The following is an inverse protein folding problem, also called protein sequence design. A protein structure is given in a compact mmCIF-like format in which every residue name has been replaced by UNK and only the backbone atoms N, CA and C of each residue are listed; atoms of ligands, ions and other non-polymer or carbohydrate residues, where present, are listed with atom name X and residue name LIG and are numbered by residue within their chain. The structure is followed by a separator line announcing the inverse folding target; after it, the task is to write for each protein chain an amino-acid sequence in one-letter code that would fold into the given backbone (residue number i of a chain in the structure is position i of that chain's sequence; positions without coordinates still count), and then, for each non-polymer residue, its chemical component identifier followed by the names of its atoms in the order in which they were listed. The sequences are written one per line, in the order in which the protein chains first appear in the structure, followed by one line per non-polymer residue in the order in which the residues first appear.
data_IF_410128434750
#
_entry.id   IF_410128434750
#
_cell.length_a   1.000
_cell.length_b   1.000
_cell.length_c   1.000
_cell.angle_alpha   90.00
_cell.angle_beta   90.00
_cell.angle_gamma   90.00
#
_symmetry.space_group_name_H-M   'P 1'
#
loop_
_entity.id
_entity.type
_entity.pdbx_description
1 polymer ?
#
# COMPACT_ATOMS: atom_id res chain seq x y z
N UNK A 1 10.14 18.36 7.49
CA UNK A 1 10.79 17.78 6.83
C UNK A 1 11.72 18.27 5.13
N UNK A 2 12.69 18.16 5.31
CA UNK A 2 13.35 19.26 4.05
C UNK A 2 13.21 17.91 2.39
N UNK A 3 12.97 18.04 1.32
CA UNK A 3 13.07 17.39 0.12
C UNK A 3 14.62 17.69 -0.41
N UNK A 4 15.67 17.87 0.63
CA UNK A 4 16.71 18.42 -0.22
C UNK A 4 17.90 18.18 0.81
N UNK A 5 19.46 17.50 0.65
CA UNK A 5 20.04 17.22 1.58
C UNK A 5 21.12 18.75 2.22
N UNK A 6 20.98 18.49 3.56
CA UNK A 6 21.15 19.79 4.22
C UNK A 6 22.12 19.42 4.98
N UNK A 7 23.47 18.28 5.05
CA UNK A 7 24.75 18.01 5.63
C UNK A 7 25.77 19.00 4.83
N UNK A 8 26.74 19.80 5.03
CA UNK A 8 27.57 20.71 4.48
C UNK A 8 28.88 20.16 3.77
N UNK A 9 28.56 19.73 2.62
CA UNK A 9 29.18 18.63 1.63
C UNK A 9 29.20 18.84 -0.15
N UNK A 10 29.78 18.19 -0.29
CA UNK A 10 29.47 18.31 -2.32
C UNK A 10 27.94 18.15 -2.74
N UNK A 11 27.06 17.36 -1.47
CA UNK A 11 26.03 16.70 -2.17
C UNK A 11 24.91 17.64 -1.56
N UNK A 12 25.43 18.77 -0.64
CA UNK A 12 24.55 19.83 -0.17
C UNK A 12 23.38 20.42 -1.22
N UNK A 13 22.24 20.32 -0.79
CA UNK A 13 20.90 20.79 -2.02
C UNK A 13 20.55 20.28 -2.68
N UNK A 14 21.43 18.80 -3.11
CA UNK A 14 20.74 17.68 -4.07
C UNK A 14 19.55 17.61 -3.67
N UNK A 15 18.45 16.92 -4.23
CA UNK A 15 16.97 16.56 -3.98
C UNK A 15 17.29 15.17 -3.97
N UNK A 16 16.78 14.68 -2.63
CA UNK A 16 16.98 13.07 -1.90
C UNK A 16 15.41 12.44 -3.16
N UNK A 17 14.38 12.91 -2.96
CA UNK A 17 13.56 12.26 -4.15
C UNK A 17 12.83 12.72 -4.86
N UNK A 18 12.60 11.71 -6.21
CA UNK A 18 11.69 12.23 -7.27
C UNK A 18 10.56 12.35 -7.21
N UNK A 19 10.26 13.67 -7.84
CA UNK A 19 8.60 14.23 -7.49
C UNK A 19 8.70 15.76 -8.22
N UNK A 20 7.43 16.07 -8.50
CA UNK A 20 7.32 17.54 -9.31
C UNK A 20 7.77 18.94 -8.74
N UNK A 21 8.48 19.45 -9.12
CA UNK A 21 8.82 20.67 -8.58
C UNK A 21 8.09 21.80 -8.59
N UNK A 22 7.53 21.96 -9.84
CA UNK A 22 6.66 23.30 -10.24
C UNK A 22 5.53 22.82 -11.71
N UNK A 23 4.96 23.93 -11.73
CA UNK A 23 3.83 23.38 -12.87
C UNK A 23 4.93 23.24 -14.14
N UNK A 24 4.54 22.54 -15.01
CA UNK A 24 5.42 21.97 -16.24
C UNK A 24 7.35 21.30 -15.73
N UNK A 25 7.85 21.62 -14.10
CA UNK A 25 9.16 21.09 -14.03
C UNK A 25 8.64 20.20 -13.65
N UNK A 26 9.26 19.00 -14.09
CA UNK A 26 9.77 17.22 -13.49
C UNK A 26 11.35 17.09 -13.43
N UNK A 27 12.23 18.04 -14.25
CA UNK A 27 13.60 17.86 -14.01
C UNK A 27 14.40 19.06 -13.51
N UNK A 28 14.51 20.39 -13.40
CA UNK A 28 14.82 21.40 -12.83
C UNK A 28 15.50 22.24 -14.44
N UNK A 29 16.44 22.77 -13.82
CA UNK A 29 17.45 23.55 -15.08
C UNK A 29 18.11 22.52 -15.99
N UNK A 30 18.18 22.31 -17.43
CA UNK A 30 18.42 22.09 -18.28
C UNK A 30 20.05 21.36 -17.90
N UNK A 31 20.96 20.40 -18.47
CA UNK A 31 22.23 20.16 -18.39
C UNK A 31 22.10 19.65 -16.87
N UNK A 32 21.60 19.90 -15.78
CA UNK A 32 21.87 19.42 -14.56
C UNK A 32 20.84 19.15 -13.77
N UNK A 33 20.28 18.14 -13.62
CA UNK A 33 18.88 17.59 -13.32
C UNK A 33 19.31 17.23 -11.83
N UNK A 34 18.62 18.05 -10.68
CA UNK A 34 19.29 18.09 -9.23
C UNK A 34 18.73 16.77 -8.95
N UNK A 35 17.87 15.89 -9.21
CA UNK A 35 17.48 14.74 -8.88
C UNK A 35 17.76 13.73 -9.44
N UNK A 36 18.57 13.57 -11.00
CA UNK A 36 18.55 12.51 -11.73
C UNK A 36 17.83 11.94 -12.44
N UNK A 37 16.42 12.11 -12.72
CA UNK A 37 15.15 11.16 -12.80
C UNK A 37 14.14 12.43 -13.57
N UNK A 38 13.02 11.79 -14.64
CA UNK A 38 11.91 12.52 -15.27
C UNK A 38 10.73 11.51 -14.80
N UNK A 39 10.83 10.51 -14.76
CA UNK A 39 9.67 9.72 -14.43
C UNK A 39 9.91 8.74 -13.29
N UNK A 40 9.69 7.66 -12.88
CA UNK A 40 10.62 7.33 -11.80
C UNK A 40 12.04 6.26 -11.79
N UNK A 41 12.61 6.78 -10.98
CA UNK A 41 13.95 6.69 -10.61
C UNK A 41 14.09 5.03 -10.74
N UNK A 42 15.13 4.34 -10.98
CA UNK A 42 15.62 3.06 -10.40
C UNK A 42 15.72 2.82 -8.52
N UNK A 43 15.00 2.05 -7.91
CA UNK A 43 14.70 1.36 -6.74
C UNK A 43 15.52 1.74 -5.43
N UNK A 44 16.83 1.91 -5.68
CA UNK A 44 17.80 2.50 -4.97
C UNK A 44 18.68 3.87 -5.22
N UNK A 45 17.98 4.63 -6.23
CA UNK A 45 18.80 5.64 -6.19
C UNK A 45 18.90 6.98 -5.05
N UNK A 46 17.88 7.02 -4.36
CA UNK A 46 18.19 8.51 -3.30
C UNK A 46 18.32 7.59 -2.12
N UNK A 47 18.55 8.00 -0.66
CA UNK A 47 19.14 7.74 0.25
C UNK A 47 18.12 6.82 1.20
N UNK A 48 18.31 6.18 1.65
CA UNK A 48 17.04 5.46 2.36
C UNK A 48 16.74 6.10 3.56
N UNK A 49 15.63 6.17 4.40
CA UNK A 49 14.98 6.22 5.47
C UNK A 49 15.56 5.79 6.67
N UNK A 50 15.58 6.18 8.00
CA UNK A 50 16.52 5.55 9.09
C UNK A 50 16.03 4.07 9.41
N UNK A 51 15.12 3.66 8.79
CA UNK A 51 14.54 1.76 8.79
C UNK A 51 14.77 1.46 7.00
N UNK A 52 16.19 2.04 6.52
CA UNK A 52 16.67 1.39 5.18
C UNK A 52 15.57 1.33 4.24
N UNK A 53 14.28 1.91 4.14
CA UNK A 53 13.62 2.39 3.43
C UNK A 53 13.92 3.10 1.96
N UNK A 54 13.90 2.39 1.03
CA UNK A 54 13.73 3.18 -0.01
C UNK A 54 12.62 3.88 -0.80
N UNK A 55 12.62 5.25 -1.23
CA UNK A 55 11.31 6.12 -2.12
C UNK A 55 10.22 6.14 -1.43
N UNK A 56 10.67 6.10 -0.04
CA UNK A 56 9.47 6.03 1.06
C UNK A 56 8.51 7.87 0.12
N UNK A 57 8.89 8.45 0.36
CA UNK A 57 8.67 9.59 -0.45
C UNK A 57 9.03 9.68 -1.52
N UNK A 58 8.05 10.54 -3.28
CA UNK A 58 8.10 10.50 -4.51
C UNK A 58 8.39 8.98 -4.79
N UNK A 59 8.99 9.04 -6.20
CA UNK A 59 8.90 7.65 -6.82
C UNK A 59 7.42 7.13 -7.97
N UNK A 60 6.77 6.83 -6.98
CA UNK A 60 5.81 6.58 -7.40
C UNK A 60 4.81 5.97 -6.48
N UNK A 61 3.41 6.58 -6.33
CA UNK A 61 2.18 6.66 -4.65
C UNK A 61 2.46 4.97 -4.60
N UNK A 62 2.22 4.36 -3.47
CA UNK A 62 2.30 3.12 -2.84
C UNK A 62 0.56 2.62 -2.31
N UNK A 63 -0.11 1.86 -3.40
CA UNK A 63 -1.37 1.18 -2.47
C UNK A 63 -0.92 0.88 -1.16
N UNK A 64 -2.41 1.30 -0.31
CA UNK A 64 -2.29 0.92 1.27
C UNK A 64 -3.61 -0.64 1.25
N UNK A 65 -3.77 -1.07 1.90
CA UNK A 65 -5.06 -2.36 2.16
C UNK A 65 -6.08 -1.18 2.77
N UNK A 66 -5.33 -0.22 3.16
CA UNK A 66 -6.78 0.29 4.41
C UNK A 66 -7.95 0.95 3.76
N UNK A 67 -9.00 0.74 3.70
CA UNK A 67 -10.59 1.96 3.21
C UNK A 67 -10.26 3.13 3.39
N UNK A 68 -10.47 4.02 2.83
CA UNK A 68 -10.42 5.78 2.90
C UNK A 68 -11.59 5.93 3.69
N UNK A 69 -11.34 6.62 4.47
CA UNK A 69 -12.31 7.44 4.98
C UNK A 69 -12.14 9.37 5.16
N UNK A 70 -12.32 9.94 4.83
CA UNK A 70 -12.14 11.42 5.65
C UNK A 70 -11.83 11.15 6.74
N UNK A 71 -12.50 10.80 7.83
CA UNK A 71 -12.58 11.11 9.46
C UNK A 71 -12.26 9.76 10.18
N UNK A 72 -11.61 8.98 9.49
CA UNK A 72 -10.47 7.87 9.61
C UNK A 72 -10.13 7.57 10.91
N UNK A 73 -9.11 9.01 11.26
CA UNK A 73 -8.29 9.49 12.26
C UNK A 73 -9.09 10.23 13.36
N UNK A 74 -10.58 10.46 13.34
CA UNK A 74 -11.23 10.97 14.46
C UNK A 74 -12.42 10.11 14.40
N UNK A 75 -13.22 8.92 14.17
CA UNK A 75 -14.25 8.32 14.34
C UNK A 75 -13.47 6.59 14.58
N UNK A 76 -12.19 6.41 15.33
CA UNK A 76 -11.41 5.71 15.92
C UNK A 76 -12.45 5.34 17.43
N UNK A 77 -13.15 3.97 17.48
CA UNK A 77 -13.87 4.08 18.95
C UNK A 77 -12.96 4.07 20.40
N UNK A 78 -12.08 4.03 19.50
CA UNK A 78 -11.09 4.41 21.36
C UNK A 78 -9.72 4.89 20.51
N UNK A 79 -9.95 6.55 20.08
CA UNK A 79 -8.72 7.44 20.05
C UNK A 79 -7.58 7.76 20.91
N UNK A 80 -7.60 6.95 22.35
CA UNK A 80 -6.61 7.52 23.17
C UNK A 80 -5.77 6.01 23.63
N UNK A 81 -6.62 4.38 23.25
CA UNK A 81 -6.04 3.34 23.25
C UNK A 81 -5.09 3.02 21.43
N UNK A 82 -6.33 3.56 20.70
CA UNK A 82 -5.78 2.24 19.39
C UNK A 82 -5.32 4.18 18.55
N UNK A 83 -3.99 4.73 18.90
CA UNK A 83 -3.17 5.86 18.46
C UNK A 83 -2.12 5.52 17.25
N UNK A 84 -1.97 4.18 17.81
CA UNK A 84 -0.53 3.33 16.55
C UNK A 84 -1.75 2.45 15.25
N UNK A 85 -0.84 3.08 14.35
CA UNK A 85 -2.02 2.25 12.95
C UNK A 85 -3.13 1.59 12.85
N UNK A 86 -3.80 2.07 13.49
CA UNK A 86 -5.80 2.11 13.02
C UNK A 86 -5.97 1.52 11.88
N UNK A 87 -5.92 0.71 11.22
CA UNK A 87 -6.18 -0.57 10.14
C UNK A 87 -7.88 -0.51 10.04
N UNK A 88 -8.56 0.12 9.19
CA UNK A 88 -9.66 -0.23 8.35
C UNK A 88 -9.82 -0.83 7.23
N UNK A 89 -10.63 -1.92 6.93
CA UNK A 89 -10.91 -2.59 5.69
C UNK A 89 -11.07 -3.96 6.15
N UNK A 90 -11.03 -4.40 7.41
CA UNK A 90 -11.25 -6.45 7.73
C UNK A 90 -12.85 -6.33 6.97
N UNK A 91 -12.71 -7.25 6.19
CA UNK A 91 -13.38 -8.55 5.76
C UNK A 91 -13.37 -9.67 6.19
N UNK A 92 -13.80 -10.11 6.95
CA UNK A 92 -13.66 -11.63 7.90
C UNK A 92 -14.06 -12.70 6.66
N UNK A 93 -13.64 -13.38 6.58
CA UNK A 93 -13.85 -14.93 5.53
C UNK A 93 -13.85 -16.06 6.09
N UNK A 94 -14.95 -17.16 5.84
CA UNK A 94 -14.52 -18.07 6.30
C UNK A 94 -14.28 -19.34 5.15
N UNK A 95 -14.14 -20.46 5.03
CA UNK A 95 -14.27 -21.38 4.01
C UNK A 95 -15.54 -21.84 3.34
N UNK A 96 -15.91 -21.96 2.22
CA UNK A 96 -17.47 -22.99 1.97
C UNK A 96 -16.83 -24.01 2.03
N UNK A 97 -17.95 -24.63 2.90
CA UNK A 97 -17.70 -25.75 3.87
C UNK A 97 -19.36 -26.80 2.89
N UNK A 98 -19.01 -27.96 2.53
CA UNK A 98 -20.49 -28.43 1.67
C UNK A 98 -21.17 -29.18 2.95
N UNK A 99 -22.16 -30.04 2.75
CA UNK A 99 -23.10 -30.09 3.44
C UNK A 99 -21.98 -31.38 4.68
N UNK A 100 -21.21 -31.91 3.99
CA UNK A 100 -20.54 -32.81 5.12
C UNK A 100 -19.50 -32.20 5.91
N UNK A 101 -19.67 -30.87 6.14
CA UNK A 101 -18.63 -29.90 6.59
C UNK A 101 -16.99 -29.73 5.83
N UNK A 102 -16.87 -30.33 4.89
CA UNK A 102 -15.72 -30.71 4.21
C UNK A 102 -15.60 -28.94 2.89
N UNK A 103 -14.28 -28.95 2.93
CA UNK A 103 -14.14 -27.74 2.03
C UNK A 103 -14.93 -27.61 0.63
N UNK A 104 -15.67 -26.94 0.00
CA UNK A 104 -15.89 -27.55 -1.17
C UNK A 104 -14.87 -27.13 -2.51
N UNK A 105 -15.23 -27.85 -3.66
CA UNK A 105 -14.51 -28.48 -4.61
C UNK A 105 -14.01 -26.66 -4.80
N UNK A 106 -12.49 -27.32 -5.36
CA UNK A 106 -11.37 -25.45 -5.69
C UNK A 106 -12.47 -24.88 -6.72
N UNK A 107 -11.82 -23.41 -6.81
CA UNK A 107 -12.60 -22.49 -8.12
C UNK A 107 -12.06 -22.97 -9.42
N UNK A 108 -12.37 -22.66 -10.81
CA UNK A 108 -11.50 -23.04 -11.85
C UNK A 108 -9.95 -22.90 -12.01
N UNK A 109 -9.27 -22.23 -10.53
CA UNK A 109 -7.81 -21.42 -10.92
C UNK A 109 -7.23 -22.68 -10.04
N UNK A 110 -8.08 -23.38 -9.03
CA UNK A 110 -7.53 -23.87 -8.23
C UNK A 110 -7.08 -24.00 -6.72
N UNK A 111 -8.03 -22.89 -6.61
CA UNK A 111 -7.60 -22.00 -5.30
C UNK A 111 -9.12 -22.27 -4.46
N UNK A 112 -9.25 -22.56 -2.99
CA UNK A 112 -10.31 -22.81 -1.84
C UNK A 112 -11.54 -21.19 -1.95
N UNK A 113 -12.35 -22.11 -2.00
CA UNK A 113 -13.40 -20.66 -2.22
C UNK A 113 -13.62 -20.37 -0.98
N UNK A 114 -13.42 -18.74 -0.29
CA UNK A 114 -13.98 -18.37 0.66
C UNK A 114 -15.60 -17.63 0.39
N UNK A 115 -16.19 -17.42 1.53
CA UNK A 115 -17.28 -16.21 1.55
C UNK A 115 -17.15 -15.63 2.68
N UNK A 116 -17.88 -14.29 3.04
CA UNK A 116 -17.88 -13.74 4.28
C UNK A 116 -18.45 -14.06 5.11
N UNK A 117 -18.27 -14.07 6.37
CA UNK A 117 -18.64 -14.62 7.81
C UNK A 117 -19.86 -13.89 7.82
N UNK A 118 -21.06 -14.86 7.99
CA UNK A 118 -21.81 -13.89 8.37
C UNK A 118 -22.15 -13.24 9.87
N UNK A 119 -22.95 -12.25 10.58
CA UNK A 119 -22.55 -11.86 11.84
C UNK A 119 -23.88 -12.41 12.53
N UNK A 120 -24.19 -13.62 12.40
CA UNK A 120 -25.08 -14.54 13.48
C UNK A 120 -23.71 -15.93 13.37
N UNK A 121 -23.07 -16.35 12.77
CA UNK A 121 -21.87 -16.84 12.45
C UNK A 121 -20.86 -16.59 13.31
N UNK A 122 -21.12 -15.04 13.90
CA UNK A 122 -19.62 -14.04 14.03
C UNK A 122 -20.16 -13.80 15.91
N UNK A 123 -21.76 -14.13 16.14
CA UNK A 123 -21.81 -13.20 17.21
C UNK A 123 -21.48 -14.17 18.76
N UNK A 124 -21.35 -15.53 18.64
CA UNK A 124 -20.66 -16.23 20.01
C UNK A 124 -19.22 -16.03 19.97
N UNK A 125 -18.27 -15.46 18.71
CA UNK A 125 -17.12 -15.16 18.45
C UNK A 125 -16.61 -14.40 19.60
N UNK A 126 -15.22 -14.96 20.11
CA UNK A 126 -14.56 -13.69 21.27
C UNK A 126 -14.18 -12.60 20.17
N UNK A 127 -13.75 -12.92 19.38
CA UNK A 127 -12.49 -11.73 18.83
C UNK A 127 -13.11 -10.60 17.85
N UNK A 128 -14.54 -10.78 17.06
CA UNK A 128 -15.38 -10.21 16.21
C UNK A 128 -16.72 -10.78 16.18
N UNK A 129 -17.73 -9.51 15.91
CA UNK A 129 -18.60 -9.65 16.27
C UNK A 129 -19.64 -9.71 15.18
N UNK A 130 -19.14 -8.70 14.03
CA UNK A 130 -19.55 -8.19 12.21
C UNK A 130 -18.53 -8.80 11.40
N UNK A 131 -19.27 -10.02 10.09
CA UNK A 131 -18.11 -10.52 8.94
C UNK A 131 -17.21 -9.05 8.52
N UNK A 132 -18.43 -8.27 7.74
CA UNK A 132 -18.24 -7.33 7.33
C UNK A 132 -18.09 -5.87 8.18
N UNK A 133 -16.87 -5.43 8.92
CA UNK A 133 -16.76 -4.13 9.48
C UNK A 133 -15.59 -2.87 9.00
N UNK A 134 -15.70 -3.31 7.69
CA UNK A 134 -14.80 -2.00 6.45
C UNK A 134 -15.42 -0.86 6.72
N UNK A 135 -16.82 -0.50 6.87
CA UNK A 135 -17.80 0.45 6.68
C UNK A 135 -18.03 1.04 7.83
N UNK A 136 -17.91 0.46 8.99
CA UNK A 136 -18.28 0.61 10.32
C UNK A 136 -18.60 1.95 10.81
N UNK A 137 -19.90 2.66 11.45
CA UNK A 137 -20.23 3.79 11.73
C UNK A 137 -20.17 4.85 10.36
N UNK A 138 -19.23 4.80 9.36
CA UNK A 138 -19.14 5.77 8.22
C UNK A 138 -19.18 4.69 6.70
N UNK A 139 -20.58 5.07 6.44
CA UNK A 139 -20.77 4.64 5.27
C UNK A 139 -22.19 3.36 5.38
N UNK A 140 -22.40 2.99 6.20
CA UNK A 140 -23.62 1.91 6.82
C UNK A 140 -24.88 2.67 6.93
N UNK A 141 -25.65 2.15 7.37
CA UNK A 141 -27.33 2.15 7.83
C UNK A 141 -26.55 3.07 8.97
N UNK A 142 -26.43 2.53 10.15
CA UNK A 142 -26.24 2.88 11.63
C UNK A 142 -25.96 4.11 11.57
N UNK A 143 -24.79 4.44 10.67
CA UNK A 143 -23.98 6.12 10.74
C UNK A 143 -25.00 7.21 10.38
N UNK A 144 -26.09 7.35 9.05
CA UNK A 144 -26.50 7.55 8.71
C UNK A 144 -25.85 8.29 7.72
N UNK A 145 -24.57 7.78 7.48
CA UNK A 145 -23.41 9.04 6.49
C UNK A 145 -23.62 8.02 5.65
N UNK A 146 -24.53 8.30 3.98
CA UNK A 146 -24.44 8.04 3.13
C UNK A 146 -23.42 8.56 2.10
N UNK A 147 -22.52 7.49 1.55
CA UNK A 147 -21.14 8.47 0.32
C UNK A 147 -22.41 8.02 -1.25
N UNK A 148 -22.99 8.92 -1.87
CA UNK A 148 -23.31 9.13 -3.01
C UNK A 148 -22.43 9.26 -3.85
N UNK A 149 -22.01 8.29 -4.42
CA UNK A 149 -20.98 7.78 -5.48
C UNK A 149 -20.61 8.26 -6.43
N UNK A 150 -20.37 8.92 -7.26
CA UNK A 150 -20.07 9.46 -8.53
C UNK A 150 -21.41 11.19 -8.82
N UNK A 151 -22.11 11.03 -7.87
CA UNK A 151 -22.68 12.30 -7.97
C UNK A 151 -22.63 13.28 -6.38
N UNK A 152 -22.14 13.03 -5.15
CA UNK A 152 -21.61 13.89 -4.28
C UNK A 152 -19.69 13.72 -4.27
N UNK A 153 -19.71 12.40 -4.27
CA UNK A 153 -18.14 12.19 -3.82
C UNK A 153 -17.79 10.70 -4.44
N UNK A 154 -16.87 11.13 -4.82
CA UNK A 154 -15.44 9.58 -4.83
C UNK A 154 -15.17 8.79 -3.99
N UNK A 155 -15.70 8.85 -2.97
CA UNK A 155 -15.46 7.85 -1.59
C UNK A 155 -16.40 6.41 -1.75
N UNK A 156 -16.01 5.42 -1.55
CA UNK A 156 -16.75 4.13 -1.83
C UNK A 156 -16.40 3.08 -0.94
N UNK A 157 -17.18 1.81 -0.47
CA UNK A 157 -16.58 0.98 -0.25
C UNK A 157 -15.43 0.17 -0.63
N UNK A 158 -15.13 0.45 -1.61
CA UNK A 158 -13.77 0.16 -2.38
C UNK A 158 -12.80 1.28 -3.08
N UNK A 159 -12.99 2.20 -2.56
CA UNK A 159 -11.54 3.21 -2.06
C UNK A 159 -10.81 3.17 -1.03
N UNK A 160 -9.42 2.44 -1.48
CA UNK A 160 -8.15 2.89 -0.76
C UNK A 160 -7.87 3.61 -1.05
N UNK A 161 -6.66 3.89 0.28
CA UNK A 161 -5.95 4.57 0.63
C UNK A 161 -4.25 4.21 -0.45
N UNK A 162 -3.99 5.42 -0.74
CA UNK A 162 -2.07 5.28 -1.55
C UNK A 162 -1.34 6.78 -1.12
N UNK A 163 -0.44 6.21 -0.82
CA UNK A 163 0.74 7.31 -0.14
C UNK A 163 1.95 7.28 -0.45
N UNK A 164 2.84 7.99 -0.15
CA UNK A 164 4.32 8.03 -0.55
C UNK A 164 4.62 9.26 -1.53
N UNK A 165 3.53 9.97 -2.57
CA UNK A 165 3.91 11.19 -3.88
C UNK A 165 4.25 9.92 -4.72
N UNK A 166 3.88 10.56 -5.66
CA UNK A 166 5.22 9.98 -6.73
C UNK A 166 5.95 11.28 -7.73
N UNK A 167 6.51 10.64 -8.64
CA UNK A 167 7.27 11.60 -9.73
C UNK A 167 6.42 12.72 -10.24
N UNK A 168 5.11 12.59 -10.30
CA UNK A 168 4.14 13.41 -11.09
C UNK A 168 3.44 14.39 -9.85
N UNK A 169 3.55 14.36 -8.49
CA UNK A 169 3.09 15.11 -7.67
C UNK A 169 3.90 16.16 -6.89
N UNK A 170 3.83 17.37 -6.24
CA UNK A 170 4.25 17.76 -5.58
C UNK A 170 4.59 17.33 -3.90
N UNK A 171 5.57 18.25 -3.69
CA UNK A 171 6.25 17.99 -2.63
C UNK A 171 5.31 17.88 -1.16
N UNK A 172 4.00 18.56 -1.25
CA UNK A 172 2.98 18.19 -0.07
C UNK A 172 2.88 16.57 0.01
N UNK A 173 2.69 15.98 -1.51
CA UNK A 173 2.34 14.66 -1.32
C UNK A 173 3.33 13.56 -0.65
N UNK A 174 4.63 14.32 -0.70
CA UNK A 174 5.33 13.46 0.10
C UNK A 174 5.74 12.94 1.24
N UNK A 175 4.73 14.32 2.30
CA UNK A 175 4.37 14.16 3.64
C UNK A 175 4.20 12.70 4.39
N UNK A 176 4.61 11.70 4.94
CA UNK A 176 4.57 10.87 5.34
C UNK A 176 2.77 10.56 6.23
N UNK A 177 1.86 12.00 6.40
CA UNK A 177 1.01 11.78 6.73
C UNK A 177 -0.05 12.65 6.15
N UNK A 178 0.58 12.98 4.43
CA UNK A 178 -0.85 12.57 3.46
C UNK A 178 -1.35 11.68 2.55
N UNK A 179 -2.58 11.36 3.30
CA UNK A 179 -3.89 10.28 2.53
C UNK A 179 -4.40 11.20 1.28
N UNK A 180 -4.16 9.75 -0.03
CA UNK A 180 -5.35 10.02 -1.02
C UNK A 180 -5.82 8.56 -1.02
N UNK A 181 -6.42 8.75 -1.87
CA UNK A 181 -7.81 7.54 -2.11
C UNK A 181 -8.03 7.27 -3.86
N UNK A 182 -8.37 5.93 -4.11
CA UNK A 182 -8.83 5.59 -5.28
C UNK A 182 -9.61 4.54 -5.14
N UNK A 183 -10.11 4.79 -6.01
CA UNK A 183 -11.23 3.00 -6.38
C UNK A 183 -9.85 2.16 -6.65
N UNK A 184 -10.20 1.16 -5.94
CA UNK A 184 -9.37 -0.37 -5.80
C UNK A 184 -9.05 -1.06 -7.44
N UNK A 185 -10.27 -1.09 -7.76
CA UNK A 185 -10.32 -0.92 -9.49
C UNK A 185 -9.37 -0.38 -10.51
N UNK A 186 -8.81 0.89 -10.20
CA UNK A 186 -8.43 1.64 -10.81
C UNK A 186 -6.66 1.94 -10.94
N UNK A 187 -6.03 2.02 -12.59
CA UNK A 187 -4.52 2.09 -12.41
C UNK A 187 -4.00 3.32 -12.39
N UNK A 188 -2.81 3.74 -12.59
CA UNK A 188 -2.14 5.20 -12.30
C UNK A 188 -0.88 5.02 -13.21
N UNK A 189 -0.30 5.67 -13.77
CA UNK A 189 0.80 6.18 -14.38
C UNK A 189 2.11 6.10 -13.21
N UNK A 190 1.58 6.75 -12.33
CA UNK A 190 2.24 6.90 -10.70
C UNK A 190 1.47 6.59 -9.63
N UNK A 191 0.91 5.55 -9.90
CA UNK A 191 0.80 4.54 -8.73
C UNK A 191 1.80 2.86 -8.69
N UNK A 192 2.09 2.26 -7.52
CA UNK A 192 2.21 1.30 -7.90
C UNK A 192 1.66 0.94 -6.50
N UNK A 193 2.92 -0.10 -5.71
CA UNK A 193 3.08 -1.12 -4.67
C UNK A 193 4.25 -1.51 -4.35
N UNK A 194 4.27 -1.58 -2.88
CA UNK A 194 5.14 -2.31 -1.85
C UNK A 194 4.50 -3.77 -1.03
N UNK A 195 4.94 -4.84 -1.32
CA UNK A 195 4.84 -6.31 -0.42
C UNK A 195 5.34 -5.87 1.08
N UNK A 196 4.21 -5.94 2.10
CA UNK A 196 4.45 -6.19 3.31
C UNK A 196 4.08 -7.31 4.32
N UNK A 197 5.36 -8.15 4.62
CA UNK A 197 5.27 -9.45 5.58
C UNK A 197 5.05 -9.63 6.57
N UNK A 198 4.52 -10.20 7.91
CA UNK A 198 4.49 -10.33 9.08
C UNK A 198 5.98 -10.65 9.61
N UNK A 199 6.74 -12.03 8.85
CA UNK A 199 8.17 -12.32 8.80
C UNK A 199 8.91 -12.34 8.03
N UNK A 200 10.29 -12.10 8.31
CA UNK A 200 10.81 -12.29 7.17
C UNK A 200 11.72 -13.46 7.38
N UNK A 201 12.46 -14.33 6.82
CA UNK A 201 13.30 -15.20 6.33
C UNK A 201 12.52 -16.86 6.00
N UNK A 202 12.74 -17.78 5.98
CA UNK A 202 12.63 -19.14 5.43
C UNK A 202 11.42 -19.37 6.55
N UNK A 203 10.95 -20.37 6.28
CA UNK A 203 10.03 -21.40 7.52
C UNK A 203 10.83 -21.95 8.47
N UNK A 204 11.78 -22.02 8.28
CA UNK A 204 12.93 -23.19 9.11
C UNK A 204 13.84 -22.41 9.66
N UNK A 205 14.03 -20.99 9.20
CA UNK A 205 14.92 -20.07 9.94
C UNK A 205 15.05 -18.44 9.25
N UNK A 206 15.80 -17.93 9.84
CA UNK A 206 15.80 -16.47 9.62
C UNK A 206 16.68 -16.13 8.63
N UNK A 207 18.10 -17.02 8.51
CA UNK A 207 19.34 -17.49 7.62
C UNK A 207 18.88 -18.12 6.95
N UNK A 208 18.00 -19.08 6.61
CA UNK A 208 17.36 -20.01 5.51
C UNK A 208 16.39 -19.14 4.50
N UNK A 209 16.62 -19.15 3.06
CA UNK A 209 15.81 -18.13 1.88
C UNK A 209 14.58 -18.88 1.76
N UNK A 210 14.08 -20.10 2.62
CA UNK A 210 12.63 -21.10 2.18
C UNK A 210 12.86 -21.82 0.81
N UNK A 211 11.89 -22.62 0.98
CA UNK A 211 11.57 -23.77 -0.25
C UNK A 211 12.96 -24.17 -0.67
N UNK A 212 12.39 -25.32 -1.30
CA UNK A 212 13.45 -26.28 -1.93
C UNK A 212 14.34 -25.85 -3.57
N UNK A 213 15.42 -25.78 -3.25
CA UNK A 213 16.50 -25.56 -4.47
C UNK A 213 16.50 -26.15 -5.31
N UNK A 214 16.15 -26.56 -6.17
CA UNK A 214 15.72 -27.30 -7.39
C UNK A 214 17.17 -27.05 -7.80
N UNK A 215 18.21 -27.12 -8.23
CA UNK A 215 19.11 -27.28 -9.10
C UNK A 215 19.47 -27.30 -10.36
N UNK A 216 18.84 -26.31 -11.06
CA UNK A 216 18.91 -26.54 -12.75
C UNK A 216 20.36 -26.06 -13.02
N UNK A 217 21.08 -26.78 -14.05
CA UNK A 217 21.95 -26.69 -14.90
C UNK A 217 21.92 -25.44 -15.98
N UNK A 218 21.50 -24.04 -15.17
CA UNK A 218 21.54 -22.74 -16.38
C UNK A 218 23.06 -22.88 -17.18
N UNK A 219 23.33 -23.45 -18.52
CA UNK A 219 24.57 -23.38 -19.47
C UNK A 219 24.89 -21.90 -19.25
N UNK A 220 26.09 -21.82 -19.08
CA UNK A 220 26.76 -20.10 -19.25
C UNK A 220 26.50 -19.85 -20.57
N UNK A 221 25.46 -18.98 -20.59
CA UNK A 221 25.14 -17.62 -22.00
C UNK A 221 26.60 -16.53 -21.55
N UNK A 222 27.41 -17.14 -22.60
CA UNK A 222 28.74 -15.98 -22.64
C UNK A 222 28.38 -14.37 -23.30
N UNK A 223 27.56 -13.96 -22.43
CA UNK A 223 27.20 -12.29 -23.00
C UNK A 223 28.60 -11.68 -23.59
N UNK A 224 28.47 -11.15 -24.79
CA UNK A 224 29.10 -10.50 -25.64
C UNK A 224 28.77 -9.15 -25.64
N UNK A 225 29.60 -8.50 -24.72
CA UNK A 225 29.54 -7.02 -25.23
C UNK A 225 30.05 -6.44 -25.89
N UNK A 226 29.56 -5.69 -26.83
CA UNK A 226 30.03 -4.84 -27.98
C UNK A 226 30.83 -3.81 -27.58
#
# INVERSE_FOLDING_TARGET
TTVRYEKRDKYQGQIMANFKRGRGDYMGVAGRLNDQAHIPAPVRTYLPNDFGLYHMAGNVNEWCSDLYRPLTSTTLGDTENHDLNPYRGNKFKTKVLDEDGKPVEKDSLGRVRYRAVEDDEAADRENYKRGEVYNYLDGDQESFVLYDYGNTTLISDKSRVFKGGSWADRAYWLSPGARRFKEEDKADRSLGFRCAMTRTGGPTGNDDSGGNIFKSKQKPQKRRYK
#
